data_IF_939993744737
#
_entry.id   IF_939993744737
#
_cell.length_a   1.000
_cell.length_b   1.000
_cell.length_c   1.000
_cell.angle_alpha   90.00
_cell.angle_beta   90.00
_cell.angle_gamma   90.00
#
_symmetry.space_group_name_H-M   'P 1'
#
loop_
_entity.id
_entity.type
_entity.pdbx_description
1 polymer ?
#
# COMPACT_ATOMS: atom_id res chain seq x y z
N UNK A 1 -20.18 14.01 -28.29
CA UNK A 1 -20.28 14.83 -28.08
C UNK A 1 -19.52 16.40 -27.85
N UNK A 2 -19.58 17.52 -28.29
CA UNK A 2 -18.48 18.24 -28.13
C UNK A 2 -18.82 19.04 -27.21
N UNK A 3 -17.13 18.72 -26.55
CA UNK A 3 -17.11 19.65 -25.03
C UNK A 3 -17.90 20.96 -25.02
N UNK A 4 -17.99 21.42 -24.09
CA UNK A 4 -18.63 22.36 -23.52
C UNK A 4 -17.73 23.24 -22.62
N UNK A 5 -18.23 24.97 -23.34
CA UNK A 5 -17.33 26.05 -23.21
C UNK A 5 -16.55 26.23 -21.94
N UNK A 6 -17.56 25.34 -21.19
CA UNK A 6 -16.52 25.98 -19.64
C UNK A 6 -16.41 24.53 -18.58
N UNK A 7 -15.31 23.70 -19.59
CA UNK A 7 -14.74 22.29 -19.24
C UNK A 7 -13.54 22.23 -18.56
N UNK A 8 -13.83 22.45 -17.06
CA UNK A 8 -13.09 22.59 -15.77
C UNK A 8 -12.17 21.66 -15.52
N UNK A 9 -11.89 20.40 -16.67
CA UNK A 9 -11.33 19.02 -16.68
C UNK A 9 -9.50 19.30 -17.01
N UNK A 10 -8.98 20.21 -17.02
CA UNK A 10 -7.80 20.46 -17.06
C UNK A 10 -7.30 20.97 -16.00
N UNK A 11 -8.15 22.07 -15.08
CA UNK A 11 -7.72 22.21 -13.94
C UNK A 11 -7.96 21.86 -13.08
N UNK A 12 -8.29 20.47 -13.05
CA UNK A 12 -9.01 19.30 -12.24
C UNK A 12 -8.12 18.72 -12.15
N UNK A 13 -7.35 18.32 -13.36
CA UNK A 13 -6.29 17.70 -13.76
C UNK A 13 -5.06 18.04 -12.72
N UNK A 14 -4.52 19.40 -13.19
CA UNK A 14 -3.54 20.28 -12.34
C UNK A 14 -3.57 19.87 -10.74
N UNK A 15 -4.57 20.00 -10.30
CA UNK A 15 -4.88 20.22 -8.90
C UNK A 15 -5.05 18.72 -8.08
N UNK A 16 -5.27 17.46 -9.30
CA UNK A 16 -5.37 16.10 -9.08
C UNK A 16 -3.75 15.95 -8.68
N UNK A 17 -2.75 16.42 -9.54
CA UNK A 17 -1.65 16.39 -9.69
C UNK A 17 -0.43 16.78 -8.46
N UNK A 18 -1.15 18.09 -8.05
CA UNK A 18 -0.52 18.33 -7.23
C UNK A 18 -1.02 17.66 -5.66
N UNK A 19 -1.77 17.22 -5.80
CA UNK A 19 -2.30 16.30 -4.59
C UNK A 19 -1.54 14.86 -4.51
N UNK A 20 -1.21 14.42 -5.98
CA UNK A 20 -0.17 13.17 -6.27
C UNK A 20 1.27 14.07 -5.81
N UNK A 21 1.73 14.88 -5.87
CA UNK A 21 2.87 15.40 -5.42
C UNK A 21 3.15 15.43 -3.82
N UNK A 22 1.98 16.01 -3.13
CA UNK A 22 1.97 16.21 -1.89
C UNK A 22 1.81 14.83 -1.45
N UNK A 23 1.16 13.88 -1.89
CA UNK A 23 1.04 12.21 -1.40
C UNK A 23 2.39 11.67 -1.11
N UNK A 24 3.32 12.16 -2.57
CA UNK A 24 4.47 11.78 -2.77
C UNK A 24 5.73 12.18 -1.34
N UNK A 25 5.40 13.58 -1.11
CA UNK A 25 6.09 13.86 -0.16
C UNK A 25 5.77 13.65 1.15
N UNK A 26 4.32 13.38 1.59
CA UNK A 26 3.75 12.87 3.00
C UNK A 26 4.85 11.43 2.63
N UNK A 27 4.47 10.57 1.69
CA UNK A 27 5.50 8.83 2.15
C UNK A 27 7.36 9.07 2.25
N UNK A 28 7.45 10.35 2.00
CA UNK A 28 9.28 11.15 2.16
C UNK A 28 9.19 12.18 3.29
N UNK A 29 8.27 12.18 4.12
CA UNK A 29 8.63 12.55 4.88
C UNK A 29 9.63 11.74 6.28
N UNK A 30 10.54 12.62 7.34
CA UNK A 30 10.94 12.26 8.24
C UNK A 30 10.65 12.59 9.39
N UNK A 31 10.66 11.81 10.46
CA UNK A 31 10.48 12.27 11.90
C UNK A 31 10.19 13.65 12.00
N UNK A 32 9.57 14.23 12.37
CA UNK A 32 9.46 15.86 13.33
C UNK A 32 9.30 16.50 11.63
N UNK A 33 9.14 16.21 10.66
CA UNK A 33 8.48 16.92 9.45
C UNK A 33 6.52 17.20 9.53
N UNK A 34 6.32 18.12 8.61
CA UNK A 34 4.83 18.22 8.26
C UNK A 34 4.70 18.23 7.14
N UNK A 35 4.24 18.04 6.13
CA UNK A 35 3.43 18.85 4.79
C UNK A 35 2.37 19.16 4.93
N UNK A 36 2.27 20.87 4.00
CA UNK A 36 1.36 21.45 4.09
C UNK A 36 0.92 21.48 2.44
N UNK A 37 -0.46 21.28 2.37
CA UNK A 37 -0.95 21.65 0.90
C UNK A 37 -1.91 22.95 0.80
N UNK A 38 -1.65 23.97 -0.25
CA UNK A 38 -2.23 25.25 -0.36
C UNK A 38 -2.21 26.35 0.50
N UNK A 39 -0.95 26.03 2.04
CA UNK A 39 -1.08 27.30 3.18
C UNK A 39 0.36 27.83 2.30
N UNK A 40 1.61 27.14 2.11
CA UNK A 40 2.33 28.28 2.06
C UNK A 40 2.83 27.95 0.16
N UNK A 41 2.30 27.89 -0.58
CA UNK A 41 1.99 27.17 -1.87
C UNK A 41 1.13 25.94 -1.84
N UNK A 42 1.37 25.22 -3.84
CA UNK A 42 0.79 24.46 -3.72
C UNK A 42 1.26 22.74 -2.63
N UNK A 43 2.50 23.04 -2.66
CA UNK A 43 3.19 21.66 -1.34
C UNK A 43 4.13 22.46 -0.55
N UNK A 44 4.24 22.16 0.87
CA UNK A 44 5.21 22.31 1.64
C UNK A 44 5.61 21.43 2.55
N UNK A 45 7.36 21.30 2.84
CA UNK A 45 7.74 20.41 3.52
C UNK A 45 8.24 21.22 4.50
N UNK A 46 7.88 21.25 5.77
CA UNK A 46 8.29 21.89 7.19
C UNK A 46 9.02 21.21 8.44
N UNK A 47 9.87 21.40 8.54
CA UNK A 47 10.55 20.37 9.72
C UNK A 47 12.34 21.34 10.10
N UNK A 48 13.33 21.04 10.06
CA UNK A 48 14.73 21.68 10.33
C UNK A 48 14.67 22.61 8.96
N UNK A 49 15.51 24.19 9.15
CA UNK A 49 15.36 24.71 7.89
C UNK A 49 16.27 24.28 7.03
N UNK A 50 16.84 23.52 7.18
CA UNK A 50 17.95 22.57 6.14
C UNK A 50 17.09 21.83 4.80
N UNK A 51 15.65 21.33 5.96
CA UNK A 51 15.04 20.36 5.35
C UNK A 51 13.69 21.03 4.74
N UNK A 52 13.41 21.97 5.14
CA UNK A 52 12.30 22.67 4.22
C UNK A 52 12.23 23.14 2.88
N UNK A 53 11.31 23.21 2.59
CA UNK A 53 10.89 22.84 0.86
C UNK A 53 9.77 23.48 0.60
N UNK A 54 9.43 24.33 -0.56
CA UNK A 54 8.45 24.54 -0.84
C UNK A 54 8.17 24.23 -2.69
N UNK A 55 7.19 24.14 -3.06
CA UNK A 55 7.02 22.79 -4.21
C UNK A 55 5.70 23.94 -4.93
N UNK A 56 6.10 24.28 -6.21
CA UNK A 56 5.26 24.79 -7.08
C UNK A 56 5.24 23.61 -8.41
N UNK A 57 4.08 23.22 -8.57
CA UNK A 57 3.43 21.88 -9.41
C UNK A 57 2.59 22.68 -10.57
N UNK A 58 3.09 21.90 -11.73
CA UNK A 58 2.99 22.62 -13.33
C UNK A 58 2.86 21.38 -14.21
N UNK A 59 1.66 20.70 -14.18
CA UNK A 59 0.79 20.06 -15.34
C UNK A 59 0.84 20.32 -16.93
N UNK A 60 1.89 20.69 -17.60
CA UNK A 60 1.71 20.88 -18.54
C UNK A 60 2.45 19.95 -19.59
N UNK A 61 2.04 20.24 -21.41
CA UNK A 61 2.65 19.61 -22.44
C UNK A 61 3.49 20.24 -23.39
N UNK A 62 2.97 21.46 -23.37
CA UNK A 62 4.25 22.24 -24.05
C UNK A 62 5.53 21.95 -23.21
N UNK A 63 6.97 22.61 -24.34
CA UNK A 63 8.57 22.42 -23.19
C UNK A 63 8.16 23.78 -22.74
N UNK A 64 8.92 23.36 -21.83
CA UNK A 64 9.42 24.93 -21.02
C UNK A 64 10.33 25.86 -21.60
N UNK A 65 9.47 26.80 -22.00
CA UNK A 65 10.82 28.20 -22.51
C UNK A 65 11.12 28.67 -21.67
N UNK A 66 11.79 29.78 -22.20
CA UNK A 66 12.66 31.04 -21.64
C UNK A 66 11.27 31.73 -20.90
N UNK A 67 10.43 32.24 -21.59
CA UNK A 67 9.49 33.01 -21.48
C UNK A 67 8.53 31.82 -20.58
N UNK A 68 8.78 31.27 -20.04
CA UNK A 68 7.21 30.69 -19.55
C UNK A 68 6.65 30.73 -18.17
N UNK A 69 5.56 31.01 -18.70
CA UNK A 69 4.63 31.68 -17.89
C UNK A 69 4.38 31.52 -16.41
N UNK A 70 4.36 29.87 -16.01
CA UNK A 70 4.35 29.42 -15.01
C UNK A 70 5.85 29.57 -14.23
N UNK A 71 7.01 29.50 -15.01
CA UNK A 71 8.13 30.17 -14.25
C UNK A 71 7.84 31.33 -13.72
N UNK A 72 7.79 31.91 -14.50
CA UNK A 72 7.72 33.41 -14.30
C UNK A 72 6.69 34.10 -13.08
N UNK A 73 5.78 33.23 -13.26
CA UNK A 73 4.30 33.26 -12.14
C UNK A 73 5.02 32.71 -10.81
N UNK A 74 5.82 31.63 -10.68
CA UNK A 74 6.09 30.83 -9.30
C UNK A 74 7.45 32.20 -8.90
N UNK A 75 8.40 32.25 -9.50
CA UNK A 75 9.52 33.71 -9.03
C UNK A 75 8.07 34.91 -8.70
N UNK A 76 7.49 35.59 -9.31
CA UNK A 76 6.50 36.46 -8.61
C UNK A 76 6.02 36.34 -7.33
N UNK A 77 5.33 34.67 -7.33
CA UNK A 77 4.81 34.75 -6.15
C UNK A 77 6.07 34.60 -4.67
N UNK A 78 6.76 33.61 -5.17
CA UNK A 78 7.83 33.68 -4.49
C UNK A 78 8.91 34.98 -3.51
N UNK A 79 9.04 35.59 -4.77
CA UNK A 79 9.26 37.28 -4.44
C UNK A 79 8.14 38.40 -3.48
N UNK A 80 7.05 38.21 -3.47
CA UNK A 80 6.12 38.99 -2.71
C UNK A 80 6.47 39.18 -1.35
N UNK A 81 6.42 40.08 -0.27
CA UNK A 81 6.89 40.42 0.85
C UNK A 81 5.44 39.40 1.98
N UNK A 82 4.42 39.18 1.54
CA UNK A 82 3.78 38.13 2.48
C UNK A 82 4.20 36.57 2.05
N UNK A 83 5.08 36.45 1.30
CA UNK A 83 5.62 34.85 0.78
C UNK A 83 6.81 34.35 1.87
N UNK A 84 6.76 34.05 2.96
CA UNK A 84 7.81 33.54 3.97
C UNK A 84 9.14 32.64 3.52
N UNK A 85 9.95 33.11 2.44
CA UNK A 85 11.30 32.61 1.93
C UNK A 85 12.06 32.35 3.04
N UNK A 86 12.15 32.71 4.13
CA UNK A 86 12.91 32.59 4.90
C UNK A 86 13.43 31.34 5.76
N UNK A 87 12.15 30.59 5.46
CA UNK A 87 11.50 29.23 6.13
C UNK A 87 11.53 28.92 5.45
N UNK A 88 12.08 28.59 4.07
CA UNK A 88 12.83 27.56 3.09
C UNK A 88 13.89 27.56 2.92
N UNK A 89 14.52 25.91 2.99
CA UNK A 89 16.27 25.97 2.38
C UNK A 89 16.04 25.89 0.66
N UNK A 90 14.77 25.21 0.34
CA UNK A 90 14.80 24.96 -1.37
C UNK A 90 13.42 25.77 -1.84
N UNK A 91 12.90 26.42 -3.23
CA UNK A 91 12.08 26.34 -3.86
C UNK A 91 12.22 25.59 -5.30
N UNK A 92 10.76 24.55 -5.15
CA UNK A 92 11.36 23.89 -5.99
C UNK A 92 10.29 23.96 -7.56
N UNK A 93 10.39 24.18 -8.29
CA UNK A 93 9.01 24.28 -9.58
C UNK A 93 9.62 22.62 -9.93
N UNK A 94 7.93 21.46 -10.05
CA UNK A 94 7.93 20.85 -10.26
C UNK A 94 7.20 20.35 -11.66
N UNK A 95 7.60 20.43 -12.82
CA UNK A 95 7.03 20.31 -13.83
C UNK A 95 6.80 18.85 -14.86
N UNK A 96 5.91 18.40 -16.01
CA UNK A 96 5.99 17.72 -16.85
C UNK A 96 6.05 18.10 -17.98
N UNK A 97 6.94 19.32 -17.99
CA UNK A 97 7.10 20.05 -19.37
C UNK A 97 8.56 19.71 -19.50
N UNK A 98 9.42 18.99 -20.80
CA UNK A 98 10.64 19.09 -21.22
C UNK A 98 11.57 20.61 -21.29
N UNK A 99 12.47 20.18 -20.66
CA UNK A 99 13.53 21.31 -21.11
C UNK A 99 13.78 21.12 -22.35
N UNK A 100 13.75 21.76 -23.23
CA UNK A 100 14.57 22.07 -24.59
C UNK A 100 15.72 22.26 -24.40
N UNK A 101 16.44 21.16 -26.05
CA UNK A 101 18.11 21.62 -25.76
C UNK A 101 17.99 23.60 -26.07
N UNK A 102 18.70 24.20 -25.59
CA UNK A 102 19.39 25.43 -25.88
C UNK A 102 18.16 26.63 -25.33
N UNK A 103 17.19 26.17 -24.24
CA UNK A 103 16.53 26.49 -23.00
C UNK A 103 17.85 27.40 -22.13
N UNK A 104 17.06 28.34 -21.68
CA UNK A 104 18.33 29.28 -20.41
C UNK A 104 17.87 28.47 -19.37
N UNK A 105 17.01 27.47 -19.10
CA UNK A 105 16.86 26.51 -17.82
C UNK A 105 17.10 25.10 -18.13
N UNK A 106 18.52 24.84 -19.22
CA UNK A 106 18.61 23.79 -19.25
C UNK A 106 19.88 23.91 -18.50
N UNK A 107 19.92 22.59 -17.72
CA UNK A 107 21.23 22.25 -16.66
C UNK A 107 21.17 23.38 -15.85
N UNK A 108 20.40 24.52 -15.35
CA UNK A 108 20.10 25.19 -14.53
C UNK A 108 20.41 24.63 -12.77
N UNK A 109 19.75 23.24 -12.42
CA UNK A 109 20.13 23.37 -10.98
C UNK A 109 21.62 22.98 -11.04
N UNK A 110 22.45 22.66 -11.78
CA UNK A 110 24.08 22.09 -12.09
C UNK A 110 24.79 23.93 -11.98
N UNK A 111 24.01 25.44 -11.81
CA UNK A 111 24.54 26.67 -12.26
C UNK A 111 24.83 26.75 -10.75
N UNK A 112 25.67 27.86 -10.50
CA UNK A 112 26.31 28.47 -8.90
C UNK A 112 25.38 29.55 -8.87
N UNK A 113 25.02 30.55 -8.20
CA UNK A 113 24.34 31.19 -7.68
C UNK A 113 24.41 32.69 -8.56
N UNK A 114 25.67 33.13 -9.21
CA UNK A 114 26.15 34.18 -9.84
C UNK A 114 25.98 33.64 -11.41
N UNK A 115 25.64 32.72 -11.69
CA UNK A 115 25.29 32.20 -13.43
C UNK A 115 23.77 31.96 -13.44
N UNK A 116 23.02 32.04 -12.00
CA UNK A 116 21.73 31.56 -11.99
C UNK A 116 21.41 32.91 -12.31
N UNK A 117 21.60 33.82 -11.64
CA UNK A 117 21.69 35.39 -11.42
C UNK A 117 21.78 36.01 -13.13
N UNK A 118 22.32 35.54 -13.84
CA UNK A 118 23.02 35.84 -14.92
C UNK A 118 21.86 35.58 -15.68
N UNK A 119 21.58 34.54 -16.24
CA UNK A 119 20.63 33.71 -16.99
C UNK A 119 19.40 34.40 -16.43
N UNK A 120 18.99 34.92 -15.52
CA UNK A 120 17.45 35.94 -15.08
C UNK A 120 17.98 36.69 -15.84
N UNK A 121 18.91 37.89 -15.46
CA UNK A 121 18.87 38.99 -16.36
C UNK A 121 18.95 39.21 -17.73
N UNK A 122 19.47 38.23 -18.40
CA UNK A 122 19.72 37.82 -19.59
C UNK A 122 18.24 37.64 -20.44
N UNK A 123 17.91 36.66 -19.55
CA UNK A 123 15.97 36.05 -20.09
C UNK A 123 15.69 37.93 -19.94
N UNK A 124 15.77 38.67 -19.22
CA UNK A 124 14.83 39.31 -18.86
C UNK A 124 15.18 41.25 -20.05
N UNK A 125 16.56 41.31 -20.11
CA UNK A 125 16.92 41.42 -21.49
C UNK A 125 16.43 41.42 -23.22
N UNK A 126 16.28 40.23 -23.10
CA UNK A 126 16.10 38.97 -24.26
C UNK A 126 14.18 39.85 -24.17
N UNK A 127 13.89 39.74 -23.16
CA UNK A 127 12.07 40.25 -23.17
C UNK A 127 12.10 41.59 -23.29
N UNK A 128 13.10 42.61 -22.66
CA UNK A 128 12.91 43.98 -23.04
C UNK A 128 12.71 44.58 -24.57
N UNK A 129 13.83 43.82 -24.68
CA UNK A 129 14.45 44.01 -26.75
C UNK A 129 13.21 43.56 -27.34
N UNK A 130 12.02 42.78 -27.21
CA UNK A 130 10.83 41.92 -28.00
C UNK A 130 9.60 43.63 -28.27
N UNK A 131 9.53 43.87 -29.65
CA UNK A 131 8.15 44.55 -30.17
C UNK A 131 6.98 43.85 -29.32
N UNK A 132 7.05 43.07 -28.95
CA UNK A 132 5.15 42.14 -28.43
C UNK A 132 5.58 41.56 -27.20
N UNK A 133 5.44 42.14 -26.31
CA UNK A 133 6.04 41.82 -25.01
C UNK A 133 4.00 41.16 -24.39
N UNK A 134 4.39 39.62 -24.12
CA UNK A 134 3.13 39.24 -22.82
C UNK A 134 2.63 40.23 -21.93
N UNK A 135 1.13 40.44 -21.61
CA UNK A 135 1.27 41.69 -20.85
C UNK A 135 1.45 40.76 -19.07
N UNK A 136 1.00 39.37 -18.88
CA UNK A 136 1.31 39.40 -17.81
C UNK A 136 2.60 38.88 -16.93
N UNK A 137 3.35 38.65 -18.18
CA UNK A 137 4.92 38.05 -18.34
C UNK A 137 5.71 39.78 -17.77
N UNK A 138 5.26 40.71 -18.70
CA UNK A 138 5.94 42.10 -18.34
C UNK A 138 5.02 42.44 -16.91
N UNK A 139 4.28 42.12 -16.58
CA UNK A 139 3.98 42.66 -14.85
C UNK A 139 4.87 42.00 -13.84
N UNK A 140 4.88 40.37 -14.04
CA UNK A 140 5.75 39.76 -13.19
C UNK A 140 7.32 40.14 -13.25
N UNK A 141 7.58 39.95 -14.55
CA UNK A 141 9.29 40.77 -14.50
C UNK A 141 9.56 42.29 -14.08
N UNK A 142 8.92 43.15 -13.76
CA UNK A 142 8.87 44.21 -13.87
C UNK A 142 9.21 44.35 -12.12
N UNK A 143 7.96 43.21 -11.18
CA UNK A 143 7.77 43.25 -9.65
C UNK A 143 9.32 42.45 -9.70
N UNK A 144 9.68 41.37 -10.48
CA UNK A 144 10.29 40.59 -10.02
C UNK A 144 12.37 41.19 -10.15
N UNK A 145 12.54 42.55 -11.36
CA UNK A 145 13.27 42.78 -11.26
C UNK A 145 13.17 44.27 -10.69
N UNK A 146 12.13 45.01 -9.90
CA UNK A 146 12.40 45.86 -9.21
C UNK A 146 13.75 45.84 -7.96
N UNK A 147 14.53 46.91 -8.03
CA UNK A 147 15.21 47.35 -7.24
C UNK A 147 15.69 46.77 -5.87
N UNK A 148 14.15 47.12 -5.29
CA UNK A 148 13.93 46.58 -4.19
C UNK A 148 13.90 45.39 -3.52
N UNK A 149 13.60 44.55 -4.66
CA UNK A 149 14.01 43.16 -4.88
C UNK A 149 15.09 42.48 -4.67
N UNK A 150 16.05 43.30 -5.21
CA UNK A 150 16.91 42.65 -5.61
C UNK A 150 17.69 41.50 -4.86
N UNK A 151 17.90 41.92 -3.44
CA UNK A 151 18.47 40.99 -2.56
C UNK A 151 17.77 39.68 -2.46
N UNK A 152 16.53 39.59 -2.06
CA UNK A 152 15.21 38.77 -2.87
C UNK A 152 15.69 37.83 -3.87
N UNK A 153 15.51 38.64 -4.76
CA UNK A 153 15.84 37.40 -6.20
C UNK A 153 17.25 36.67 -6.26
N UNK A 154 17.88 37.39 -5.46
CA UNK A 154 19.32 36.62 -5.69
C UNK A 154 18.95 35.36 -4.62
N UNK A 155 18.55 35.47 -3.38
CA UNK A 155 18.33 34.59 -2.76
C UNK A 155 17.11 33.39 -3.25
N UNK A 156 16.02 33.79 -4.09
CA UNK A 156 15.71 32.74 -4.49
C UNK A 156 16.04 32.37 -5.80
N UNK A 157 16.71 32.91 -6.42
CA UNK A 157 18.12 32.09 -7.46
C UNK A 157 19.02 30.95 -7.22
N UNK A 158 19.48 31.45 -5.67
CA UNK A 158 20.04 30.21 -5.11
C UNK A 158 19.22 29.43 -4.84
N UNK A 159 17.94 29.30 -4.32
CA UNK A 159 17.23 27.86 -3.82
C UNK A 159 16.26 27.68 -4.81
N UNK A 160 16.73 28.37 -5.98
CA UNK A 160 15.51 28.12 -6.98
C UNK A 160 16.11 26.31 -7.86
N UNK A 161 15.14 25.28 -7.71
CA UNK A 161 15.35 24.01 -8.79
C UNK A 161 14.49 23.93 -9.31
N UNK A 162 14.58 23.20 -10.73
CA UNK A 162 13.56 23.45 -11.58
C UNK A 162 14.05 21.74 -11.93
N UNK A 163 12.94 20.75 -11.28
CA UNK A 163 12.79 19.68 -11.82
C UNK A 163 11.63 19.26 -12.61
N UNK A 164 12.15 18.59 -13.62
CA UNK A 164 11.08 18.34 -15.12
C UNK A 164 11.18 17.10 -14.91
N UNK A 165 9.71 16.36 -14.61
CA UNK A 165 9.43 15.31 -14.56
C UNK A 165 8.57 14.80 -15.86
N UNK A 166 8.92 13.79 -16.75
CA UNK A 166 8.01 13.47 -17.77
C UNK A 166 7.05 12.39 -17.85
N UNK A 167 6.58 12.71 -16.68
CA UNK A 167 5.08 11.80 -16.56
C UNK A 167 3.86 12.41 -16.30
N UNK A 168 3.02 12.17 -16.70
CA UNK A 168 1.32 12.19 -16.92
C UNK A 168 0.88 12.04 -15.51
N UNK A 169 -0.52 12.27 -14.92
CA UNK A 169 -0.95 12.36 -13.84
C UNK A 169 -1.06 10.67 -13.34
N UNK A 170 -1.57 9.84 -14.33
CA UNK A 170 -2.01 8.43 -14.28
C UNK A 170 -0.46 7.79 -13.98
N UNK A 171 0.06 8.30 -14.94
CA UNK A 171 1.31 7.27 -14.72
C UNK A 171 2.65 7.75 -13.56
N UNK A 172 2.52 8.48 -13.07
CA UNK A 172 2.41 9.24 -11.79
C UNK A 172 2.02 8.57 -10.46
N UNK A 173 0.77 8.47 -10.94
CA UNK A 173 0.04 7.68 -9.63
C UNK A 173 0.05 6.41 -9.42
N UNK A 174 0.76 5.46 -10.63
CA UNK A 174 0.98 4.33 -10.86
C UNK A 174 2.32 3.86 -10.48
N UNK A 175 3.50 4.91 -10.47
CA UNK A 175 4.61 5.19 -10.01
C UNK A 175 4.79 4.65 -8.56
N UNK A 176 3.99 5.64 -7.81
CA UNK A 176 3.53 5.79 -6.38
C UNK A 176 3.36 4.60 -5.88
N UNK A 177 2.37 3.24 -6.30
CA UNK A 177 1.85 2.14 -6.19
C UNK A 177 3.04 1.59 -5.99
N UNK A 178 4.28 1.00 -6.94
CA UNK A 178 5.65 0.65 -7.21
C UNK A 178 6.45 1.09 -6.49
N UNK A 179 6.80 2.27 -6.52
CA UNK A 179 7.61 2.79 -5.33
C UNK A 179 7.28 2.90 -3.36
N UNK A 180 6.03 2.86 -3.40
CA UNK A 180 5.54 3.12 -2.11
C UNK A 180 4.13 1.98 -1.28
N UNK A 181 3.86 0.90 -2.48
CA UNK A 181 3.51 -0.12 -2.01
C UNK A 181 4.00 -1.53 -1.88
N UNK A 182 5.49 -1.50 -1.95
CA UNK A 182 6.43 -2.38 -1.43
C UNK A 182 6.34 -2.72 -0.08
N UNK A 183 5.88 -4.30 0.02
CA UNK A 183 5.37 -5.31 0.82
C UNK A 183 3.81 -5.41 0.77
N UNK A 184 3.11 -4.56 0.19
CA UNK A 184 1.93 -5.12 -0.17
C UNK A 184 1.59 -5.75 -0.94
N UNK A 185 0.48 -6.67 -1.50
CA UNK A 185 0.33 -7.44 -2.34
C UNK A 185 -0.16 -6.87 -3.65
N UNK A 186 0.34 -7.25 -4.68
CA UNK A 186 0.05 -6.54 -6.03
C UNK A 186 -1.29 -6.15 -6.27
N UNK A 187 -2.39 -6.88 -6.04
CA UNK A 187 -3.78 -6.65 -6.04
C UNK A 187 -4.04 -5.89 -4.96
N UNK A 188 -3.22 -5.58 -4.09
CA UNK A 188 -3.77 -4.32 -2.91
C UNK A 188 -3.53 -2.91 -3.48
N UNK A 189 -1.93 -3.06 -3.83
CA UNK A 189 -1.11 -1.80 -3.72
C UNK A 189 -1.90 -0.62 -4.14
N UNK A 190 -2.93 -0.57 -5.45
CA UNK A 190 -4.25 0.60 -5.92
C UNK A 190 -4.92 0.67 -5.01
N UNK A 191 -5.64 -0.09 -4.30
CA UNK A 191 -6.07 0.32 -3.26
C UNK A 191 -5.28 0.86 -1.79
N UNK A 192 -4.08 0.32 -1.49
CA UNK A 192 -3.34 1.40 -0.53
C UNK A 192 -3.20 2.68 -1.03
N UNK A 193 -2.72 2.87 -1.98
CA UNK A 193 -2.02 4.63 -2.65
C UNK A 193 -3.76 4.81 -2.65
N UNK A 194 -4.59 4.70 -3.19
CA UNK A 194 -5.64 5.43 -3.35
C UNK A 194 -6.28 5.91 -1.77
N UNK A 195 -6.65 5.10 -1.07
CA UNK A 195 -6.91 5.13 0.59
C UNK A 195 -6.16 6.40 1.16
N UNK A 196 -4.50 6.45 1.25
CA UNK A 196 -3.77 7.27 1.84
C UNK A 196 -3.89 8.74 0.82
N UNK A 197 -4.28 8.66 -0.73
CA UNK A 197 -4.69 9.57 -0.73
C UNK A 197 -6.32 10.27 -0.69
N UNK A 198 -6.75 9.36 -0.12
CA UNK A 198 -8.09 10.26 0.26
C UNK A 198 -8.18 10.48 1.71
N UNK A 199 -7.34 9.92 2.20
CA UNK A 199 -6.84 10.51 4.07
C UNK A 199 -6.07 11.76 3.67
N UNK A 200 -5.25 11.90 3.08
CA UNK A 200 -4.80 13.44 2.87
C UNK A 200 -5.68 14.85 2.15
N UNK A 201 -7.01 14.27 2.03
CA UNK A 201 -7.40 15.20 1.42
C UNK A 201 -8.96 15.12 2.12
N UNK A 202 -8.77 14.48 3.01
CA UNK A 202 -10.01 14.31 4.36
C UNK A 202 -10.36 15.44 4.41
N UNK A 203 -11.54 15.74 4.53
CA UNK A 203 -12.29 17.10 5.93
C UNK A 203 -11.92 17.31 6.67
N UNK A 204 -11.07 16.24 7.73
CA UNK A 204 -10.47 16.87 8.86
C UNK A 204 -9.32 17.25 9.07
N UNK A 205 -8.88 16.54 7.49
CA UNK A 205 -6.83 17.16 7.77
C UNK A 205 -7.12 19.00 7.01
N UNK A 206 -8.35 18.84 6.28
CA UNK A 206 -8.53 19.99 5.37
C UNK A 206 -8.63 21.28 6.63
N UNK A 207 -9.86 21.06 7.31
CA UNK A 207 -10.23 21.73 8.45
C UNK A 207 -9.16 22.20 9.79
N UNK A 208 -7.75 21.02 9.60
CA UNK A 208 -6.40 21.73 10.18
C UNK A 208 -5.38 22.31 9.53
N UNK A 209 -6.11 23.51 8.90
CA UNK A 209 -4.84 24.25 8.33
C UNK A 209 -4.57 23.25 6.72
N UNK A 210 -4.63 22.25 6.97
CA UNK A 210 -4.04 21.19 5.77
C UNK A 210 -2.96 20.77 6.11
N UNK A 211 -2.49 20.82 7.20
CA UNK A 211 -1.70 20.31 7.79
C UNK A 211 -1.65 18.53 7.98
N UNK A 212 -0.51 18.19 7.98
CA UNK A 212 -0.09 16.67 7.71
C UNK A 212 0.99 16.18 8.48
N UNK A 213 1.26 15.57 9.49
CA UNK A 213 2.32 15.08 10.41
C UNK A 213 2.91 14.06 9.75
N UNK A 214 3.81 13.80 10.21
CA UNK A 214 5.26 12.46 9.93
C UNK A 214 4.01 11.11 11.10
N UNK A 215 4.25 12.01 12.08
CA UNK A 215 3.57 10.87 12.75
C UNK A 215 1.56 9.92 12.62
N UNK A 216 1.27 11.70 12.11
CA UNK A 216 -0.17 10.97 11.99
C UNK A 216 -0.87 9.91 10.55
N UNK A 217 0.65 10.57 9.48
CA UNK A 217 0.60 9.58 8.03
C UNK A 217 0.93 8.50 8.42
N UNK A 218 2.26 7.95 9.36
CA UNK A 218 2.90 7.01 9.51
C UNK A 218 1.65 6.14 10.20
N UNK A 219 1.07 6.59 11.33
CA UNK A 219 -0.14 6.19 11.65
C UNK A 219 -1.31 5.01 10.68
N UNK A 220 -1.44 6.02 10.14
CA UNK A 220 -3.03 5.94 9.20
C UNK A 220 -2.05 4.91 8.25
N UNK A 221 -0.69 4.84 7.66
CA UNK A 221 -0.03 4.26 6.72
C UNK A 221 0.06 2.62 7.50
N UNK A 222 -0.24 2.39 8.37
CA UNK A 222 0.37 1.05 9.43
C UNK A 222 -1.02 0.90 9.68
N UNK A 223 -2.07 1.24 9.96
CA UNK A 223 -3.15 0.61 9.81
C UNK A 223 -3.95 0.54 8.51
N UNK A 224 -4.11 1.12 7.96
CA UNK A 224 -4.57 0.49 6.36
C UNK A 224 -3.42 -0.76 5.59
N UNK A 225 -2.33 -0.90 6.07
CA UNK A 225 -1.15 -2.32 5.83
C UNK A 225 -2.15 -3.00 6.45
N UNK A 226 -1.99 -2.71 7.88
CA UNK A 226 -2.47 -3.91 8.64
C UNK A 226 -3.63 -4.35 8.23
N UNK A 227 -4.92 -4.12 7.62
CA UNK A 227 -6.70 -3.99 7.76
C UNK A 227 -5.98 -4.61 6.08
N UNK A 228 -5.33 -4.23 5.05
CA UNK A 228 -5.28 -4.82 3.63
C UNK A 228 -4.36 -6.31 3.70
N UNK A 229 -3.75 -6.28 4.59
CA UNK A 229 -2.43 -7.46 4.12
C UNK A 229 -3.54 -8.96 5.49
N UNK A 230 -4.27 -8.50 6.38
CA UNK A 230 -5.20 -9.02 6.97
C UNK A 230 -6.01 -9.87 6.63
N UNK A 231 -6.94 -9.17 5.38
CA UNK A 231 -7.69 -9.34 4.39
C UNK A 231 -7.32 -9.96 2.79
N UNK A 232 -6.40 -10.25 2.98
CA UNK A 232 -6.28 -10.91 1.56
C UNK A 232 -5.31 -12.18 1.19
N UNK A 233 -4.79 -12.76 2.75
CA UNK A 233 -4.30 -14.05 2.23
C UNK A 233 -5.34 -15.00 2.02
N UNK A 234 -5.69 -15.58 0.86
CA UNK A 234 -6.26 -16.43 0.33
C UNK A 234 -5.48 -17.66 0.50
N UNK A 235 -6.02 -18.75 1.11
CA UNK A 235 -5.52 -19.77 1.50
C UNK A 235 -5.30 -20.46 0.24
N UNK A 236 -3.91 -21.28 -0.05
CA UNK A 236 -3.43 -21.75 -1.34
C UNK A 236 -4.13 -23.01 -1.89
N UNK A 237 -4.34 -23.01 -3.03
CA UNK A 237 -5.58 -23.63 -3.88
C UNK A 237 -4.88 -25.45 -3.55
N UNK A 238 -5.84 -26.24 -3.60
CA UNK A 238 -5.26 -27.32 -3.27
C UNK A 238 -4.40 -28.06 -4.62
N UNK A 239 -2.99 -28.82 -4.31
CA UNK A 239 -2.07 -28.97 -5.19
C UNK A 239 -2.67 -30.10 -5.94
N UNK A 240 -2.55 -30.17 -7.21
CA UNK A 240 -2.54 -31.19 -8.10
C UNK A 240 -1.94 -31.98 -7.84
N UNK A 241 -2.04 -33.14 -7.52
CA UNK A 241 -1.08 -34.37 -6.90
C UNK A 241 -1.43 -35.46 -8.40
N UNK A 242 -0.52 -35.96 -8.69
CA UNK A 242 0.01 -37.71 -9.12
C UNK A 242 -1.77 -38.37 -8.69
N UNK A 243 -1.92 -39.69 -9.21
CA UNK A 243 -2.62 -40.57 -8.95
C UNK A 243 -2.60 -40.86 -7.49
N UNK A 244 -3.37 -41.12 -6.33
CA UNK A 244 -3.11 -41.46 -4.98
C UNK A 244 -3.23 -42.84 -5.52
N UNK A 245 -2.45 -43.67 -4.82
CA UNK A 245 -2.66 -45.47 -4.45
C UNK A 245 -2.70 -45.48 -2.90
N UNK A 246 -4.27 -45.60 -2.96
CA UNK A 246 -5.35 -45.90 -1.70
C UNK A 246 -4.53 -46.80 -1.18
N UNK A 247 -4.49 -47.78 -1.40
CA UNK A 247 -3.76 -48.92 -0.73
C UNK A 247 -2.95 -48.75 0.38
N UNK A 248 -2.02 -47.84 -0.16
CA UNK A 248 -0.56 -47.58 0.51
C UNK A 248 -0.56 -46.94 1.78
N UNK A 249 -1.57 -46.52 2.20
CA UNK A 249 -2.39 -45.92 3.46
C UNK A 249 -2.83 -46.93 4.47
N UNK A 250 -3.55 -48.86 3.90
CA UNK A 250 -4.32 -49.35 4.88
C UNK A 250 -3.46 -49.45 6.14
N UNK A 251 -2.39 -49.34 6.13
CA UNK A 251 -1.64 -49.22 7.62
C UNK A 251 -1.70 -48.30 8.43
N UNK A 252 -2.00 -47.56 8.18
CA UNK A 252 -1.83 -46.09 9.11
C UNK A 252 -2.54 -46.04 9.70
N UNK A 253 -2.28 -45.38 11.18
CA UNK A 253 -3.03 -45.45 12.48
C UNK A 253 -4.55 -44.98 12.40
N UNK A 254 -4.54 -43.68 11.71
CA UNK A 254 -6.10 -42.81 11.36
C UNK A 254 -6.41 -43.70 10.38
N UNK A 255 -6.46 -44.88 9.81
CA UNK A 255 -7.41 -45.58 8.79
C UNK A 255 -8.04 -46.78 9.52
N UNK A 256 -7.42 -46.98 10.58
CA UNK A 256 -7.68 -47.96 11.52
C UNK A 256 -8.80 -47.85 12.46
N UNK A 257 -8.39 -46.07 12.75
CA UNK A 257 -9.39 -45.48 13.78
C UNK A 257 -10.39 -45.08 12.96
N UNK A 258 -10.37 -45.19 11.96
CA UNK A 258 -12.07 -44.56 11.01
C UNK A 258 -12.60 -45.76 10.79
N UNK A 259 -11.84 -47.25 10.79
CA UNK A 259 -12.35 -48.33 10.98
C UNK A 259 -13.07 -49.02 12.28
N UNK A 260 -12.87 -48.41 13.53
CA UNK A 260 -12.75 -48.60 14.41
C UNK A 260 -14.28 -48.35 14.39
N UNK A 261 -14.52 -47.28 13.76
CA UNK A 261 -16.36 -46.62 13.98
C UNK A 261 -16.99 -47.14 12.82
N UNK A 262 -16.25 -48.24 12.26
CA UNK A 262 -17.10 -48.97 10.73
C UNK A 262 -17.99 -47.68 9.75
N UNK A 263 -16.61 -46.98 9.55
CA UNK A 263 -16.83 -46.04 8.41
C UNK A 263 -15.97 -45.88 6.93
N UNK A 264 -16.34 -47.25 6.72
CA UNK A 264 -15.10 -47.43 5.77
C UNK A 264 -15.10 -46.69 4.47
N UNK A 265 -16.28 -46.16 4.56
CA UNK A 265 -16.58 -45.08 3.19
C UNK A 265 -15.90 -43.60 3.41
N UNK A 266 -15.97 -43.55 4.47
CA UNK A 266 -14.90 -42.30 4.86
C UNK A 266 -13.75 -42.48 4.22
N UNK A 267 -12.51 -43.26 4.44
CA UNK A 267 -11.55 -43.25 3.98
C UNK A 267 -10.92 -43.02 2.98
N UNK A 268 -12.04 -43.59 1.74
CA UNK A 268 -10.93 -42.69 0.64
C UNK A 268 -10.94 -41.45 0.58
N UNK A 269 -12.05 -40.71 1.30
CA UNK A 269 -11.69 -39.41 1.18
C UNK A 269 -10.71 -38.72 2.16
N UNK A 270 -10.83 -39.21 3.57
CA UNK A 270 -9.79 -38.73 4.66
C UNK A 270 -7.99 -39.12 3.99
N UNK A 271 -7.98 -40.35 2.99
CA UNK A 271 -6.25 -40.31 2.95
C UNK A 271 -6.36 -39.32 1.67
N UNK A 272 -7.14 -38.71 1.12
CA UNK A 272 -7.42 -37.94 -0.12
C UNK A 272 -7.01 -36.10 0.91
N UNK A 273 -7.33 -36.32 1.78
CA UNK A 273 -7.00 -35.29 2.54
C UNK A 273 -6.21 -35.13 3.55
N UNK A 274 -5.34 -36.23 4.14
CA UNK A 274 -4.40 -36.10 4.27
C UNK A 274 -2.99 -36.20 3.69
N UNK A 275 -2.98 -36.96 2.34
CA UNK A 275 -1.92 -36.41 1.57
C UNK A 275 -1.98 -35.06 0.82
N UNK A 276 -2.93 -34.47 0.51
CA UNK A 276 -2.49 -33.45 -0.38
C UNK A 276 -2.60 -32.21 1.19
N UNK A 277 -2.70 -32.10 2.48
CA UNK A 277 -2.16 -31.72 3.70
C UNK A 277 -0.79 -31.59 3.80
N UNK A 278 -0.23 -33.04 3.65
CA UNK A 278 1.17 -32.90 4.15
C UNK A 278 2.02 -32.30 2.70
N UNK A 279 1.12 -32.56 1.52
CA UNK A 279 2.30 -32.04 0.84
C UNK A 279 1.95 -30.66 0.99
N UNK A 280 0.72 -30.04 1.01
CA UNK A 280 0.58 -28.91 1.12
C UNK A 280 1.60 -27.73 2.08
N UNK A 281 1.45 -28.55 3.26
CA UNK A 281 2.56 -28.28 4.20
C UNK A 281 3.54 -28.01 3.81
N UNK A 282 4.14 -29.27 3.47
CA UNK A 282 5.81 -28.87 3.10
C UNK A 282 6.33 -28.21 2.07
N UNK A 283 4.83 -28.18 1.17
CA UNK A 283 5.69 -27.33 -0.45
C UNK A 283 5.22 -25.57 0.13
N UNK A 284 4.21 -25.65 0.94
CA UNK A 284 4.35 -24.00 1.30
C UNK A 284 4.23 -23.12 2.40
N UNK A 285 4.00 -24.08 3.72
CA UNK A 285 3.55 -23.45 4.81
C UNK A 285 4.98 -23.81 5.58
N UNK A 286 6.13 -24.60 5.31
CA UNK A 286 7.22 -24.92 5.82
C UNK A 286 8.17 -23.94 5.45
N UNK A 287 8.14 -23.15 4.29
CA UNK A 287 8.79 -22.46 3.76
C UNK A 287 9.18 -21.01 4.64
N UNK A 288 8.62 -20.67 5.23
CA UNK A 288 8.71 -19.29 6.22
C UNK A 288 8.28 -19.58 7.64
N UNK A 289 9.47 -19.17 8.99
CA UNK A 289 8.91 -19.14 9.89
C UNK A 289 7.82 -19.44 10.58
N UNK A 290 7.57 -17.85 9.97
CA UNK A 290 6.09 -17.21 10.74
C UNK A 290 4.65 -17.89 9.93
N UNK A 291 4.77 -18.46 8.95
CA UNK A 291 3.83 -20.19 8.62
C UNK A 291 4.01 -21.39 9.68
N UNK A 292 5.05 -21.68 9.72
CA UNK A 292 5.37 -22.90 10.62
C UNK A 292 4.70 -22.22 12.01
N UNK A 293 4.90 -21.23 12.31
CA UNK A 293 4.24 -21.07 14.01
C UNK A 293 2.63 -20.90 14.03
N UNK A 294 2.02 -20.10 12.68
CA UNK A 294 0.97 -20.31 12.32
C UNK A 294 0.09 -21.56 12.45
N UNK A 295 0.99 -22.64 11.76
CA UNK A 295 0.86 -24.15 11.81
C UNK A 295 0.73 -24.33 12.89
N UNK A 296 1.22 -24.82 13.51
CA UNK A 296 1.45 -25.20 15.34
C UNK A 296 0.44 -24.31 16.32
N UNK A 297 0.08 -23.03 15.91
CA UNK A 297 -1.27 -22.63 16.50
C UNK A 297 -2.62 -23.17 16.10
N UNK A 298 -2.57 -23.06 14.56
CA UNK A 298 -3.67 -24.39 13.90
C UNK A 298 -3.70 -25.54 14.73
N UNK A 299 -2.64 -26.21 14.65
CA UNK A 299 -3.03 -27.61 15.29
C UNK A 299 -3.04 -27.79 16.73
N UNK A 300 -2.89 -26.57 17.52
CA UNK A 300 -3.21 -26.61 18.97
C UNK A 300 -4.68 -26.25 19.22
N UNK A 301 -5.06 -25.02 18.44
CA UNK A 301 -6.77 -24.85 18.29
C UNK A 301 -7.45 -25.83 18.50
N UNK A 302 -7.10 -26.72 17.01
CA UNK A 302 -8.26 -27.98 16.46
C UNK A 302 -7.48 -28.82 17.94
N UNK A 303 -6.92 -29.33 18.64
CA UNK A 303 -6.79 -30.74 19.16
C UNK A 303 -7.72 -29.88 20.23
N UNK A 304 -7.82 -28.18 20.90
CA UNK A 304 -8.80 -28.37 21.92
C UNK A 304 -9.91 -28.28 21.47
N UNK A 305 -10.23 -28.09 20.10
CA UNK A 305 -11.97 -28.01 19.84
C UNK A 305 -11.88 -29.49 19.82
N UNK A 306 -11.12 -30.07 19.20
CA UNK A 306 -11.61 -31.83 19.26
C UNK A 306 -11.94 -32.59 20.61
N UNK A 307 -11.05 -32.02 21.70
CA UNK A 307 -11.15 -32.24 23.27
C UNK A 307 -12.69 -31.85 23.42
N UNK A 308 -13.08 -30.92 22.91
CA UNK A 308 -14.43 -29.89 23.79
C UNK A 308 -15.48 -31.08 22.93
N UNK A 309 -15.73 -31.38 21.86
CA UNK A 309 -16.36 -31.42 20.69
C UNK A 309 -16.44 -33.41 21.13
N UNK A 310 -15.44 -33.98 21.58
CA UNK A 310 -15.26 -35.35 21.72
C UNK A 310 -15.96 -35.76 23.57
N UNK A 311 -15.45 -34.77 24.50
CA UNK A 311 -16.00 -34.85 25.65
C UNK A 311 -17.58 -34.48 25.59
N UNK A 312 -18.26 -33.95 24.85
CA UNK A 312 -19.50 -33.54 24.58
C UNK A 312 -20.39 -34.53 24.09
N UNK A 313 -19.73 -35.71 22.56
CA UNK A 313 -20.57 -36.57 22.22
C UNK A 313 -20.30 -37.54 22.78
N UNK A 314 -18.94 -37.61 23.89
CA UNK A 314 -19.01 -39.10 25.03
C UNK A 314 -19.92 -39.12 25.87
N UNK A 315 -20.67 -38.10 26.64
CA UNK A 315 -22.20 -37.65 27.23
C UNK A 315 -23.26 -38.15 26.64
N UNK A 316 -23.48 -37.84 25.19
CA UNK A 316 -24.75 -37.64 24.63
C UNK A 316 -25.19 -38.69 24.02
N UNK A 317 -25.17 -40.05 24.42
CA UNK A 317 -25.37 -41.47 23.44
C UNK A 317 -25.59 -42.48 24.66
N UNK A 318 -26.70 -43.09 23.94
CA UNK A 318 -27.33 -44.19 24.70
C UNK A 318 -26.72 -45.69 24.25
N UNK A 319 -26.76 -46.75 25.85
CA UNK A 319 -26.40 -47.73 25.06
C UNK A 319 -27.00 -48.68 24.19
N UNK A 320 -25.72 -49.14 22.76
CA UNK A 320 -25.74 -49.37 21.55
C UNK A 320 -25.92 -48.54 20.64
N UNK A 321 -25.99 -46.99 20.76
CA UNK A 321 -26.06 -46.16 20.26
C UNK A 321 -24.48 -45.45 19.58
N UNK A 322 -23.31 -46.57 20.45
CA UNK A 322 -21.85 -46.21 20.37
C UNK A 322 -21.12 -45.86 18.85
N UNK A 323 -21.62 -46.88 18.03
CA UNK A 323 -20.57 -46.53 16.54
C UNK A 323 -21.19 -45.31 15.72
N UNK A 324 -23.00 -45.20 16.13
CA UNK A 324 -23.04 -44.29 15.23
C UNK A 324 -23.12 -42.88 15.66
N UNK A 325 -23.12 -42.82 16.92
CA UNK A 325 -22.77 -41.22 17.45
C UNK A 325 -20.96 -41.04 17.45
N UNK A 326 -20.35 -41.96 16.83
CA UNK A 326 -18.97 -42.15 16.38
C UNK A 326 -18.78 -41.84 15.37
N UNK A 327 -19.93 -42.11 14.47
CA UNK A 327 -19.74 -42.06 12.85
C UNK A 327 -20.57 -40.29 13.07
N UNK A 328 -21.36 -39.76 13.85
CA UNK A 328 -21.72 -38.54 14.07
C UNK A 328 -21.16 -37.45 14.60
N UNK A 329 -20.03 -37.61 15.42
CA UNK A 329 -19.17 -37.10 15.93
C UNK A 329 -18.25 -36.62 14.69
N UNK A 330 -17.46 -37.90 14.09
CA UNK A 330 -16.67 -37.64 13.07
C UNK A 330 -17.22 -36.72 11.81
N UNK A 331 -18.06 -36.90 10.95
CA UNK A 331 -18.74 -36.13 10.45
C UNK A 331 -19.03 -34.64 10.80
N UNK A 332 -19.31 -34.59 12.19
CA UNK A 332 -19.19 -33.24 12.68
C UNK A 332 -18.35 -32.56 12.78
N UNK A 333 -16.75 -33.35 12.86
CA UNK A 333 -15.17 -32.79 13.18
C UNK A 333 -14.87 -32.33 11.54
N UNK A 334 -15.43 -33.30 10.43
CA UNK A 334 -14.61 -33.15 9.33
C UNK A 334 -15.68 -32.07 8.17
N UNK A 335 -17.09 -32.05 8.67
CA UNK A 335 -18.15 -31.33 7.74
C UNK A 335 -17.74 -29.82 7.91
N UNK A 336 -16.89 -29.12 9.52
CA UNK A 336 -17.27 -27.62 9.02
C UNK A 336 -16.13 -27.42 9.62
N UNK A 337 -15.53 -26.52 9.38
CA UNK A 337 -13.85 -25.49 9.73
C UNK A 337 -14.32 -24.16 10.46
N UNK A 338 -14.61 -24.17 11.71
CA UNK A 338 -14.69 -22.82 12.92
C UNK A 338 -13.65 -22.49 13.01
N UNK A 339 -12.03 -23.11 12.80
CA UNK A 339 -11.13 -22.43 13.61
C UNK A 339 -10.11 -21.94 11.97
N UNK A 340 -9.86 -21.09 12.54
CA UNK A 340 -9.33 -19.90 11.57
C UNK A 340 -7.81 -20.28 11.67
N UNK A 341 -6.75 -19.85 10.68
CA UNK A 341 -5.53 -20.11 10.74
C UNK A 341 -5.18 -18.14 10.37
N UNK A 342 -4.03 -18.18 11.71
CA UNK A 342 -3.52 -16.44 11.46
C UNK A 342 -3.58 -15.96 10.47
N UNK A 343 -2.99 -15.88 9.44
CA UNK A 343 -2.95 -15.28 8.54
C UNK A 343 -3.96 -15.55 7.02
N UNK A 344 -4.86 -16.29 7.35
CA UNK A 344 -6.08 -16.48 6.13
C UNK A 344 -7.28 -16.55 6.54
N UNK A 345 -8.14 -15.57 5.81
CA UNK A 345 -9.82 -15.89 6.55
C UNK A 345 -10.63 -17.15 6.18
N UNK A 346 -10.09 -17.69 5.63
CA UNK A 346 -10.86 -19.34 5.99
C UNK A 346 -9.66 -20.54 5.40
N UNK A 347 -9.89 -21.28 5.70
CA UNK A 347 -8.85 -22.57 5.66
C UNK A 347 -9.78 -23.59 4.95
N UNK A 348 -9.38 -24.41 3.78
CA UNK A 348 -10.31 -25.07 2.87
C UNK A 348 -10.57 -26.66 3.11
N UNK A 349 -11.54 -26.94 3.42
CA UNK A 349 -11.83 -28.17 4.21
C UNK A 349 -11.52 -29.07 4.15
N UNK A 350 -10.76 -29.68 3.01
CA UNK A 350 -9.62 -30.23 3.06
C UNK A 350 -8.44 -30.34 3.97
N UNK A 351 -7.92 -29.53 4.33
CA UNK A 351 -7.02 -28.70 4.89
C UNK A 351 -7.02 -29.14 6.22
N UNK A 352 -8.62 -28.88 6.67
CA UNK A 352 -8.55 -28.87 8.00
C UNK A 352 -9.11 -30.29 8.38
N UNK A 353 -9.48 -31.43 7.53
CA UNK A 353 -9.67 -32.77 7.52
C UNK A 353 -8.18 -33.29 7.88
N UNK A 354 -7.89 -32.81 6.66
CA UNK A 354 -6.13 -33.78 6.55
C UNK A 354 -5.66 -33.70 8.24
N UNK A 355 -4.97 -32.13 8.27
CA UNK A 355 -4.68 -32.27 9.56
C UNK A 355 -5.35 -32.91 11.32
N UNK A 356 -6.31 -32.79 11.41
CA UNK A 356 -6.96 -33.92 11.61
C UNK A 356 -6.48 -35.13 11.61
N UNK A 357 -6.67 -35.54 9.95
CA UNK A 357 -5.95 -37.37 10.29
C UNK A 357 -4.46 -37.66 10.71
N UNK A 358 -3.53 -36.32 10.08
CA UNK A 358 -2.46 -36.38 10.87
C UNK A 358 -2.38 -36.52 12.06
N UNK A 359 -3.07 -35.77 13.01
CA UNK A 359 -2.98 -35.59 14.27
C UNK A 359 -3.85 -36.82 14.74
N UNK A 360 -4.31 -37.45 14.30
CA UNK A 360 -5.30 -39.10 14.55
C UNK A 360 -4.00 -40.33 14.28
N UNK A 361 -3.17 -39.60 13.16
CA UNK A 361 -2.11 -40.85 12.91
C UNK A 361 -1.10 -40.80 13.73
N UNK A 362 -0.67 -39.58 14.46
CA UNK A 362 0.82 -39.69 15.32
C UNK A 362 -0.16 -39.47 16.30
N UNK A 363 -1.37 -39.01 17.33
CA UNK A 363 -1.29 -38.86 18.71
C UNK A 363 -2.58 -40.34 18.58
N UNK A 364 -2.34 -41.43 19.82
CA UNK A 364 -2.82 -42.37 20.25
C UNK A 364 -4.26 -41.61 20.79
N UNK A 365 -4.73 -40.56 21.85
CA UNK A 365 -5.30 -39.89 22.08
C UNK A 365 -6.71 -39.59 21.01
N UNK A 366 -5.98 -39.44 20.07
CA UNK A 366 -7.43 -39.22 18.94
C UNK A 366 -7.53 -39.83 18.38
N UNK A 367 -9.06 -40.16 19.20
CA UNK A 367 -9.49 -41.44 18.48
C UNK A 367 -10.99 -40.96 18.15
N UNK A 368 -11.73 -41.47 16.90
CA UNK A 368 -13.09 -41.59 16.48
C UNK A 368 -14.25 -42.28 17.08
N UNK A 369 -13.44 -43.42 18.25
CA UNK A 369 -14.27 -44.36 18.54
C UNK A 369 -14.87 -43.53 20.14
N UNK A 370 -15.83 -43.16 20.63
CA UNK A 370 -16.69 -42.85 21.66
C UNK A 370 -16.01 -43.58 23.21
N UNK A 371 -15.72 -43.00 24.26
CA UNK A 371 -15.33 -43.94 25.28
C UNK A 371 -17.00 -44.44 25.58
N UNK A 372 -16.84 -45.83 25.97
CA UNK A 372 -17.46 -46.76 26.82
C UNK A 372 -18.30 -46.34 28.05
N UNK A 373 -19.41 -45.78 28.41
CA UNK A 373 -20.00 -45.74 29.11
C UNK A 373 -19.84 -46.77 30.65
N UNK A 374 -19.00 -47.96 30.50
CA UNK A 374 -18.80 -48.63 31.45
C UNK A 374 -17.26 -48.38 31.73
N UNK A 375 -16.61 -47.68 31.11
CA UNK A 375 -15.59 -47.19 31.78
C UNK A 375 -14.81 -46.23 32.77
N UNK A 376 -16.15 -46.02 33.35
CA UNK A 376 -16.36 -45.10 34.08
C UNK A 376 -16.60 -45.48 35.82
#
# INVERSE_FOLDING_TARGET
MPKQKFDSTLSIKGTLFQFLIALERCFEMQEGQSVYIETYGDVSILGKLSDSKQIESKLYKKNLTDLDKNVWKSIYNWIREDFPVDTFSSLILLTTQKVPIGSAWLNWNGKNPSERMEVLRNIKTNFDSRKRKDKDIATYMNVIFDVKNATRLSRIAKMLYIDSISTDGNQYHKSLQEKYGKGIPDIQKGKYINHMFGYILSPDIVSHDWQITYDDFTSEAEEIIKTLVENTAVFPTKLKLADIKKNDYDGYTFVEKIKDIKYDEAISGAIDDYVHTASMIQQELEKSETKKNSLLQYEENLKGSYTAKYRKASRNYDDGERIAKSQDFYDDMTGSSDITFHTYNSVDLYFHNGMLHMMADENDELVWLLKDKTDE
#
